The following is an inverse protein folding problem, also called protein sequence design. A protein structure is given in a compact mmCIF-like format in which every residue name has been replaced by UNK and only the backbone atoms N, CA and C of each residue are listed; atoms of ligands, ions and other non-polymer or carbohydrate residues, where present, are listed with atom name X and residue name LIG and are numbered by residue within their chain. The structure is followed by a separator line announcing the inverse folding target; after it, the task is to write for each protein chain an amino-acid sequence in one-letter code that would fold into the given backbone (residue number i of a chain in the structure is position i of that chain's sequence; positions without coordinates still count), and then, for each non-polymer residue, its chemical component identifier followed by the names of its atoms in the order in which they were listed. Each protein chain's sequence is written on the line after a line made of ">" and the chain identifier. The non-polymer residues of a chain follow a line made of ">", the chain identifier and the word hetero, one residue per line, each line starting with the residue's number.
data_IF_160271850340
#
_entry.id   IF_160271850340
#
_cell.length_a   1.000
_cell.length_b   1.000
_cell.length_c   1.000
_cell.angle_alpha   90.00
_cell.angle_beta   90.00
_cell.angle_gamma   90.00
#
_symmetry.space_group_name_H-M   'P 1'
#
loop_
_entity.id
_entity.type
_entity.pdbx_description
1 polymer ?
#
# COMPACT_ATOMS: atom_id res chain seq x y z
N UNK A 1 -10.31 0.76 -6.36
CA UNK A 1 -9.24 -0.27 -5.28
C UNK A 1 -8.38 -1.09 -6.59
N UNK A 2 -7.48 -1.42 -6.23
CA UNK A 2 -6.51 -2.56 -7.19
C UNK A 2 -7.08 -3.87 -7.30
N UNK A 3 -7.43 -3.92 -8.60
CA UNK A 3 -7.78 -5.84 -8.42
C UNK A 3 -6.58 -6.49 -8.75
N UNK A 4 -5.91 -7.28 -7.74
CA UNK A 4 -5.33 -8.70 -7.82
C UNK A 4 -4.92 -9.41 -9.29
N UNK A 5 -5.99 -9.47 -10.34
CA UNK A 5 -5.68 -10.05 -11.08
C UNK A 5 -5.23 -9.31 -12.27
N UNK A 6 -5.05 -8.02 -11.89
CA UNK A 6 -4.65 -7.01 -12.70
C UNK A 6 -3.11 -6.26 -12.58
N UNK A 7 -3.13 -6.52 -11.51
CA UNK A 7 -1.22 -6.09 -11.10
C UNK A 7 -0.16 -6.36 -11.93
N UNK A 8 0.44 -5.80 -12.43
CA UNK A 8 1.60 -5.76 -13.10
C UNK A 8 2.57 -6.60 -12.67
N UNK A 9 3.37 -7.49 -13.10
CA UNK A 9 4.53 -8.79 -11.78
C UNK A 9 5.55 -7.59 -12.19
N UNK A 10 5.23 -6.40 -12.13
CA UNK A 10 6.66 -5.26 -11.83
C UNK A 10 6.41 -4.54 -10.69
N UNK A 11 5.19 -5.22 -9.86
CA UNK A 11 4.92 -4.44 -8.32
C UNK A 11 4.76 -5.57 -7.18
N UNK A 12 5.02 -5.31 -6.27
CA UNK A 12 4.53 -6.21 -5.12
C UNK A 12 3.87 -5.65 -4.48
N UNK A 13 2.70 -6.82 -3.73
CA UNK A 13 1.63 -6.34 -3.11
C UNK A 13 2.67 -6.08 -1.19
N UNK A 14 2.44 -4.89 -0.73
CA UNK A 14 3.44 -4.28 0.38
C UNK A 14 2.03 -4.23 2.23
N UNK A 15 1.01 -4.10 1.61
CA UNK A 15 -0.64 -4.74 2.43
C UNK A 15 -1.63 -4.79 1.60
N UNK A 16 -2.71 -5.46 2.35
CA UNK A 16 -3.47 -5.94 1.91
C UNK A 16 -4.60 -5.55 3.54
N UNK A 17 -6.15 -6.22 3.34
CA UNK A 17 -7.05 -5.96 4.01
C UNK A 17 -7.22 -7.35 4.42
N UNK A 18 -7.65 -8.24 5.46
CA UNK A 18 -8.80 -9.62 5.84
C UNK A 18 -9.97 -9.71 5.92
N UNK A 19 -10.46 -10.00 5.17
CA UNK A 19 -11.76 -10.84 5.41
C UNK A 19 -11.62 -12.03 5.62
N UNK A 20 -12.28 -12.67 6.66
CA UNK A 20 -12.41 -14.46 7.43
C UNK A 20 -10.37 -14.65 7.07
N UNK A 21 -10.02 -13.72 7.33
CA UNK A 21 -8.38 -14.86 7.61
C UNK A 21 -7.55 -14.85 5.95
N UNK A 22 -8.79 -14.36 4.88
CA UNK A 22 -8.24 -14.57 3.68
C UNK A 22 -7.83 -12.80 3.10
N UNK A 23 -7.08 -12.27 2.41
CA UNK A 23 -6.21 -11.65 1.76
C UNK A 23 -7.45 -11.31 1.30
N UNK A 24 -8.06 -10.00 1.39
CA UNK A 24 -9.56 -9.14 0.90
C UNK A 24 -9.42 -8.09 -0.39
N UNK A 25 -9.02 -6.94 0.00
CA UNK A 25 -8.43 -5.32 -0.60
C UNK A 25 -6.76 -5.45 -0.48
N UNK A 26 -6.24 -4.88 -1.91
CA UNK A 26 -4.93 -4.74 -1.74
C UNK A 26 -4.40 -3.09 -1.56
N UNK A 27 -3.92 -2.91 -0.02
CA UNK A 27 -3.52 -1.63 0.48
C UNK A 27 -2.46 -0.78 0.07
N UNK A 28 -1.38 -1.49 -0.76
CA UNK A 28 -0.11 -1.60 -0.90
C UNK A 28 0.65 -1.76 -1.74
N UNK A 29 1.23 -1.39 -2.64
CA UNK A 29 2.14 -2.37 -3.59
C UNK A 29 3.45 -1.19 -3.55
N UNK A 30 4.41 -1.69 -4.04
CA UNK A 30 5.95 -0.98 -4.39
C UNK A 30 6.29 -1.62 -5.77
N UNK A 31 6.88 -0.76 -6.34
CA UNK A 31 8.14 -1.46 -7.91
C UNK A 31 8.92 -2.06 -7.11
N UNK A 32 9.25 -3.25 -7.84
CA UNK A 32 10.68 -4.36 -7.85
C UNK A 32 11.79 -3.07 -7.84
N UNK A 33 11.97 -2.36 -8.27
CA UNK A 33 13.33 -2.06 -9.13
C UNK A 33 13.25 -0.04 -9.23
N UNK A 34 11.92 0.25 -9.01
CA UNK A 34 11.73 1.91 -8.99
C UNK A 34 11.48 2.36 -7.68
N UNK A 35 12.13 3.68 -7.10
CA UNK A 35 11.58 3.78 -5.81
C UNK A 35 9.96 4.38 -6.19
N UNK A 36 9.17 3.95 -6.01
CA UNK A 36 7.51 4.04 -6.44
C UNK A 36 6.94 3.15 -5.51
N UNK A 37 5.72 3.58 -5.16
CA UNK A 37 5.15 3.03 -4.02
C UNK A 37 3.26 3.47 -3.95
N UNK A 38 2.69 2.84 -3.76
CA UNK A 38 1.32 3.31 -3.61
C UNK A 38 0.70 2.70 -2.23
N UNK A 39 -0.32 3.35 -2.19
CA UNK A 39 -0.79 3.00 -0.61
C UNK A 39 -2.30 3.54 -1.23
N UNK A 40 -3.28 2.76 -0.30
CA UNK A 40 -4.41 2.56 -0.42
C UNK A 40 -5.29 3.49 0.96
N UNK A 41 -5.35 4.58 1.12
CA UNK A 41 -6.06 5.08 2.39
C UNK A 41 -7.07 6.47 1.90
N UNK A 42 -7.71 6.75 2.64
CA UNK A 42 -8.81 8.18 3.11
C UNK A 42 -7.68 9.29 3.27
N UNK A 43 -7.05 10.19 2.29
CA UNK A 43 -6.42 11.29 2.44
C UNK A 43 -6.34 12.06 3.57
N UNK A 44 -7.37 11.95 4.13
CA UNK A 44 -7.29 12.30 6.21
C UNK A 44 -7.11 11.92 7.00
N UNK A 45 -6.49 10.75 6.60
CA UNK A 45 -5.88 9.45 7.60
C UNK A 45 -4.23 9.70 7.23
N UNK A 46 -3.99 10.23 6.66
CA UNK A 46 -2.20 10.67 6.63
C UNK A 46 -2.10 11.38 8.35
N UNK A 47 -3.29 12.32 8.62
CA UNK A 47 -2.90 13.26 9.94
C UNK A 47 -3.20 12.06 10.99
N UNK A 48 -3.66 10.58 10.65
CA UNK A 48 -3.41 10.07 12.20
C UNK A 48 -1.95 9.47 12.31
N UNK A 49 -1.84 9.26 13.52
CA UNK A 49 -0.70 8.75 14.19
C UNK A 49 0.27 7.75 12.84
N UNK A 50 -0.31 6.82 12.93
CA UNK A 50 0.22 5.72 11.97
C UNK A 50 0.17 6.39 10.45
N UNK A 51 -0.08 7.07 10.01
CA UNK A 51 -0.26 7.57 8.58
C UNK A 51 0.73 8.45 8.50
N UNK A 52 1.63 9.53 9.66
CA UNK A 52 2.45 10.01 10.26
C UNK A 52 3.76 9.21 9.88
N UNK A 53 3.59 8.12 10.91
CA UNK A 53 4.90 6.86 10.62
C UNK A 53 4.83 6.80 9.12
N UNK A 54 3.46 6.44 8.44
CA UNK A 54 4.03 5.82 6.93
C UNK A 54 4.57 6.67 5.99
N UNK A 55 3.99 8.15 6.08
CA UNK A 55 4.29 9.01 5.74
C UNK A 55 6.43 9.60 6.01
N UNK A 56 6.81 9.32 7.22
CA UNK A 56 8.14 9.08 7.27
C UNK A 56 9.04 8.09 6.38
N UNK A 57 8.23 6.93 6.77
CA UNK A 57 8.73 5.98 6.18
C UNK A 57 8.84 6.01 4.87
N UNK A 58 8.27 6.74 4.20
CA UNK A 58 8.36 6.95 2.60
C UNK A 58 9.75 7.91 2.55
N UNK A 59 9.33 9.31 3.16
CA UNK A 59 10.40 10.18 3.21
C UNK A 59 12.03 9.88 3.75
N UNK A 60 11.94 8.77 4.06
CA UNK A 60 13.19 7.99 4.17
C UNK A 60 13.73 6.97 3.13
N UNK A 61 13.26 6.53 2.14
CA UNK A 61 14.33 6.07 1.59
C UNK A 61 14.38 6.87 0.26
#
# INVERSE_FOLDING_TARGET
>A
MIDAGTLPATFEVTAWTLHDGNIDEIMGIRHQTLLIEGVQFYPESILSEPGHELLNNFLKY
#
